data_IF_060953313970
#
_entry.id   IF_060953313970
#
_cell.length_a   1.000
_cell.length_b   1.000
_cell.length_c   1.000
_cell.angle_alpha   90.00
_cell.angle_beta   90.00
_cell.angle_gamma   90.00
#
_symmetry.space_group_name_H-M   'P 1'
#
loop_
_entity.id
_entity.type
_entity.pdbx_description
1 polymer ?
#
# COMPACT_ATOMS: atom_id res chain seq x y z
N UNK A 1 -6.29 0.25 -23.89
CA UNK A 1 -5.55 -1.02 -23.30
C UNK A 1 -5.36 -1.21 -22.15
N UNK A 2 -6.02 -2.19 -21.19
CA UNK A 2 -5.83 -2.44 -19.96
C UNK A 2 -4.93 -2.64 -19.33
N UNK A 3 -4.28 -1.55 -18.65
CA UNK A 3 -2.72 -1.94 -18.32
C UNK A 3 -1.99 -3.31 -17.17
N UNK A 4 -3.64 -3.51 -16.67
CA UNK A 4 -3.15 -4.96 -15.71
C UNK A 4 -3.51 -5.90 -16.11
N UNK A 5 -4.59 -6.00 -17.26
CA UNK A 5 -4.54 -6.99 -18.13
C UNK A 5 -4.70 -8.55 -17.75
N UNK A 6 -5.07 -9.37 -17.09
CA UNK A 6 -4.50 -10.90 -16.96
C UNK A 6 -3.60 -10.63 -15.77
N UNK A 7 -3.20 -10.03 -15.09
CA UNK A 7 -2.35 -9.66 -13.82
C UNK A 7 -3.39 -10.30 -12.84
N UNK A 8 -2.98 -10.63 -11.86
CA UNK A 8 -3.11 -10.81 -10.00
C UNK A 8 -2.65 -9.90 -9.40
N UNK A 9 -3.47 -9.34 -8.39
CA UNK A 9 -3.26 -8.80 -7.66
C UNK A 9 -3.71 -8.64 -6.11
N UNK A 10 -2.43 -8.25 -5.09
CA UNK A 10 -3.05 -8.87 -4.01
C UNK A 10 -2.53 -7.45 -2.72
N UNK A 11 -3.67 -7.08 -2.40
CA UNK A 11 -3.79 -5.75 -1.85
C UNK A 11 -4.44 -5.42 -0.07
N UNK A 12 -3.52 -5.31 0.52
CA UNK A 12 -3.33 -5.39 2.15
C UNK A 12 -4.06 -4.01 2.62
N UNK A 13 -4.66 -4.10 3.23
CA UNK A 13 -5.53 -2.78 3.97
C UNK A 13 -6.18 -2.21 2.70
N UNK A 14 -6.85 -2.93 1.77
CA UNK A 14 -7.85 -2.76 0.61
C UNK A 14 -9.22 -2.45 0.75
N UNK A 15 -9.87 -2.45 1.88
CA UNK A 15 -11.20 -1.93 1.94
C UNK A 15 -11.34 -0.51 2.07
N UNK A 16 -10.39 0.45 2.60
CA UNK A 16 -10.65 1.64 2.75
C UNK A 16 -9.34 2.37 2.21
N UNK A 17 -9.65 3.53 2.17
CA UNK A 17 -8.83 5.11 1.73
C UNK A 17 -7.68 4.79 0.38
N UNK A 18 -6.19 4.64 0.33
CA UNK A 18 -5.82 4.63 -1.06
C UNK A 18 -5.60 2.98 -1.22
N UNK A 19 -5.64 2.20 -0.42
CA UNK A 19 -6.29 0.51 -0.24
C UNK A 19 -7.65 0.05 -1.55
N UNK A 20 -8.48 0.75 -1.33
CA UNK A 20 -9.74 0.66 -2.11
C UNK A 20 -9.48 1.22 -3.03
N UNK A 21 -8.95 2.67 -3.31
CA UNK A 21 -8.71 3.58 -4.48
C UNK A 21 -8.12 2.91 -5.80
N UNK A 22 -6.92 2.18 -5.05
CA UNK A 22 -5.69 1.05 -5.71
C UNK A 22 -6.64 0.14 -6.44
N UNK A 23 -7.40 -0.53 -5.21
CA UNK A 23 -8.34 -2.15 -5.69
C UNK A 23 -9.31 -1.63 -6.57
N UNK A 24 -10.21 -0.95 -7.01
CA UNK A 24 -10.85 -0.11 -7.69
C UNK A 24 -10.14 0.11 -9.36
N UNK A 25 -8.86 0.69 -9.17
CA UNK A 25 -8.37 1.41 -10.39
C UNK A 25 -7.49 0.19 -10.90
N UNK A 26 -7.22 -0.75 -10.23
CA UNK A 26 -6.60 -2.29 -10.76
C UNK A 26 -7.11 -2.90 -11.62
N UNK A 27 -8.44 -2.88 -11.09
CA UNK A 27 -10.05 -3.75 -11.81
C UNK A 27 -10.38 -3.19 -12.74
N UNK A 28 -10.36 -1.82 -12.98
CA UNK A 28 -10.44 -0.79 -13.86
C UNK A 28 -9.99 -0.95 -15.17
N UNK A 29 -8.34 -1.66 -15.21
CA UNK A 29 -7.22 -1.59 -15.90
C UNK A 29 -7.21 -3.53 -15.81
N UNK A 30 -8.01 -4.11 -15.54
CA UNK A 30 -8.43 -5.47 -15.66
C UNK A 30 -7.47 -6.58 -15.16
N UNK A 31 -6.80 -6.30 -13.61
CA UNK A 31 -6.61 -6.83 -13.11
C UNK A 31 -7.40 -7.44 -12.30
N UNK A 32 -7.35 -9.01 -11.70
CA UNK A 32 -8.22 -9.57 -10.80
C UNK A 32 -7.23 -9.13 -8.96
N UNK A 33 -8.07 -8.78 -8.55
CA UNK A 33 -7.48 -8.22 -7.30
C UNK A 33 -7.96 -8.93 -6.07
N UNK A 34 -7.45 -9.58 -5.01
CA UNK A 34 -7.70 -10.01 -3.69
C UNK A 34 -7.41 -8.79 -3.05
N UNK A 35 -8.20 -8.26 -2.20
CA UNK A 35 -8.68 -7.24 -0.76
C UNK A 35 -8.63 -8.17 0.16
N UNK A 36 -7.15 -7.69 0.61
CA UNK A 36 -6.59 -8.71 2.14
C UNK A 36 -7.02 -7.35 3.37
N UNK A 37 -8.04 -7.40 3.90
CA UNK A 37 -8.86 -6.75 5.06
C UNK A 37 -8.82 -7.45 6.24
N UNK A 38 -8.87 -6.95 7.73
CA UNK A 38 -9.43 -7.30 8.88
C UNK A 38 -10.90 -6.69 9.17
N UNK A 39 -11.03 -5.71 8.58
CA UNK A 39 -12.76 -5.33 8.29
C UNK A 39 -13.72 -6.05 7.37
N UNK A 40 -14.14 -6.57 7.54
CA UNK A 40 -15.31 -7.37 6.52
C UNK A 40 -16.21 -6.65 6.09
N UNK A 41 -16.82 -5.67 6.74
CA UNK A 41 -17.67 -4.85 6.10
C UNK A 41 -17.05 -4.18 4.96
N UNK A 42 -16.10 -3.17 5.27
CA UNK A 42 -15.08 -2.44 4.27
C UNK A 42 -14.13 -3.57 3.06
N UNK A 43 -14.20 -4.77 3.55
CA UNK A 43 -13.39 -5.66 2.17
C UNK A 43 -14.13 -5.83 1.32
N UNK A 44 -15.60 -6.41 2.07
CA UNK A 44 -17.02 -6.67 0.73
C UNK A 44 -17.16 -5.39 0.11
N UNK A 45 -17.36 -4.59 0.93
CA UNK A 45 -17.87 -3.35 -0.14
C UNK A 45 -16.76 -2.99 -1.22
N UNK A 46 -15.54 -2.80 -0.69
CA UNK A 46 -14.32 -2.66 -1.90
C UNK A 46 -14.65 -3.87 -2.57
N UNK A 47 -14.76 -5.06 -2.78
CA UNK A 47 -14.43 -6.47 -3.26
C UNK A 47 -15.65 -5.49 -4.48
N UNK A 48 -16.87 -5.42 -3.80
CA UNK A 48 -18.12 -5.19 -4.51
C UNK A 48 -17.79 -4.23 -5.48
N UNK A 49 -17.61 -3.04 -5.08
CA UNK A 49 -17.11 -1.72 -5.49
C UNK A 49 -16.03 -2.19 -7.12
N UNK A 50 -14.85 -2.62 -6.74
CA UNK A 50 -13.59 -2.89 -7.60
C UNK A 50 -14.39 -3.60 -8.95
N UNK A 51 -15.31 -5.22 -8.42
CA UNK A 51 -15.83 -5.61 -9.62
C UNK A 51 -16.95 -5.05 -10.54
N UNK A 52 -17.20 -4.30 -9.79
CA UNK A 52 -18.57 -3.32 -10.79
C UNK A 52 -17.92 -2.64 -11.77
N UNK A 53 -16.63 -1.94 -11.25
CA UNK A 53 -15.85 -1.14 -11.97
C UNK A 53 -14.64 -1.75 -13.66
N UNK A 54 -14.65 -3.30 -13.09
CA UNK A 54 -13.63 -4.28 -13.82
C UNK A 54 -14.26 -4.85 -15.04
N UNK A 55 -15.55 -4.65 -14.79
CA UNK A 55 -16.38 -5.74 -16.08
C UNK A 55 -16.20 -5.41 -17.17
N UNK A 56 -16.44 -4.32 -17.85
CA UNK A 56 -15.50 -4.02 -19.31
C UNK A 56 -14.02 -4.46 -19.47
N UNK A 57 -12.85 -4.26 -18.65
CA UNK A 57 -12.12 -5.10 -18.91
C UNK A 57 -11.50 -6.02 -18.75
N UNK A 58 -12.21 -6.94 -18.16
CA UNK A 58 -12.04 -8.48 -17.32
C UNK A 58 -11.42 -8.44 -16.05
N UNK A 59 -11.61 -7.58 -14.98
CA UNK A 59 -11.26 -7.08 -14.04
C UNK A 59 -11.79 -8.06 -12.81
N UNK A 60 -11.65 -8.46 -11.98
CA UNK A 60 -12.37 -8.90 -11.14
C UNK A 60 -12.00 -8.70 -9.27
N UNK A 61 -12.70 -8.75 -8.44
CA UNK A 61 -11.72 -8.81 -7.15
C UNK A 61 -12.86 -10.09 -5.98
N UNK A 62 -12.14 -10.03 -5.24
CA UNK A 62 -11.98 -11.08 -4.15
C UNK A 62 -11.72 -10.32 -2.98
N UNK A 63 -12.74 -10.53 -1.97
CA UNK A 63 -11.94 -10.27 -0.64
C UNK A 63 -11.77 -11.28 -0.08
N UNK A 64 -10.98 -11.32 1.33
CA UNK A 64 -10.21 -12.34 2.12
C UNK A 64 -10.26 -11.12 3.47
N UNK A 65 -10.81 -11.84 4.23
CA UNK A 65 -10.30 -11.16 5.97
C UNK A 65 -9.22 -11.46 5.94
N UNK A 66 -7.87 -10.82 6.67
CA UNK A 66 -6.81 -11.09 6.49
C UNK A 66 -6.28 -9.91 7.48
N UNK A 67 -5.45 -10.38 8.69
CA UNK A 67 -4.42 -9.67 9.77
C UNK A 67 -3.35 -9.77 9.24
N UNK A 68 -2.24 -8.67 9.06
CA UNK A 68 -0.88 -8.73 7.93
C UNK A 68 -0.22 -8.95 9.61
N UNK A 69 -0.83 -9.03 10.52
CA UNK A 69 0.53 -8.96 11.87
C UNK A 69 0.26 -10.63 12.24
N UNK A 70 -0.63 -11.30 11.71
CA UNK A 70 -0.87 -13.17 11.68
C UNK A 70 -0.25 -14.02 10.77
N UNK A 71 0.60 -14.86 10.60
CA UNK A 71 1.43 -15.40 9.86
C UNK A 71 0.21 -16.55 9.30
N UNK A 72 -0.58 -17.17 10.05
CA UNK A 72 -1.67 -17.92 9.55
C UNK A 72 -2.98 -17.27 8.71
N UNK A 73 -2.85 -16.05 8.89
CA UNK A 73 -3.81 -14.91 8.46
C UNK A 73 -3.43 -14.94 7.03
N UNK A 74 -2.18 -14.51 6.96
CA UNK A 74 -1.59 -13.93 5.76
C UNK A 74 -1.44 -15.32 4.65
N UNK A 75 -1.11 -16.42 5.52
CA UNK A 75 -0.87 -18.15 4.46
C UNK A 75 -1.56 -18.44 3.52
N UNK A 76 -3.12 -18.17 4.92
CA UNK A 76 -4.47 -18.44 3.86
C UNK A 76 -5.09 -17.43 3.34
N UNK A 77 -4.69 -16.45 3.29
CA UNK A 77 -5.37 -15.54 2.21
C UNK A 77 -4.72 -15.60 0.79
N UNK A 78 -3.18 -15.99 1.24
CA UNK A 78 -2.30 -15.95 0.10
C UNK A 78 -2.63 -17.65 -0.72
N UNK A 79 -3.30 -18.32 0.16
CA UNK A 79 -3.30 -19.96 -0.15
C UNK A 79 -4.54 -19.59 -1.23
N UNK A 80 -5.70 -18.45 -0.56
CA UNK A 80 -7.08 -18.75 -1.54
C UNK A 80 -7.10 -18.12 -2.95
N UNK A 81 -5.89 -16.35 -2.77
CA UNK A 81 -6.07 -16.25 -3.47
C UNK A 81 -5.35 -16.84 -5.24
N UNK A 82 -4.41 -18.22 -4.65
CA UNK A 82 -3.39 -18.90 -5.53
C UNK A 82 -4.80 -19.99 -6.32
N UNK A 83 -5.87 -20.20 -5.29
CA UNK A 83 -6.98 -21.29 -5.77
C UNK A 83 -7.74 -20.73 -6.75
N UNK A 84 -8.48 -19.23 -5.65
CA UNK A 84 -9.03 -18.67 -6.93
C UNK A 84 -8.67 -18.28 -8.65
N UNK A 85 -7.61 -17.88 -8.18
CA UNK A 85 -6.50 -17.03 -9.59
C UNK A 85 -5.72 -17.87 -10.04
N UNK A 86 -5.20 -18.92 -9.52
CA UNK A 86 -3.74 -19.42 -10.36
C UNK A 86 -2.50 -18.69 -10.21
N UNK A 87 -2.44 -17.08 -9.61
CA UNK A 87 -1.04 -16.83 -9.60
C UNK A 87 -1.07 -15.97 -9.17
N UNK A 88 -0.03 -15.38 -8.58
CA UNK A 88 0.05 -14.23 -7.80
C UNK A 88 1.46 -13.25 -8.96
N UNK A 89 0.67 -11.82 -9.18
CA UNK A 89 1.90 -10.97 -10.30
C UNK A 89 1.99 -9.85 -9.40
N UNK A 90 1.33 -9.23 -8.35
CA UNK A 90 1.35 -8.35 -7.72
C UNK A 90 1.13 -8.17 -6.56
N UNK A 91 1.76 -8.06 -5.68
CA UNK A 91 1.88 -7.54 -4.40
C UNK A 91 2.27 -6.02 -3.19
N UNK A 92 0.61 -5.50 -3.41
CA UNK A 92 0.43 -4.10 -2.75
C UNK A 92 0.34 -3.65 -1.36
N UNK A 93 1.53 -3.57 -0.94
CA UNK A 93 2.12 -3.64 0.59
C UNK A 93 1.23 -2.18 1.12
N UNK A 94 -0.25 -2.06 1.36
CA UNK A 94 -0.45 -0.86 1.68
C UNK A 94 -1.36 -0.95 3.24
N UNK A 95 -1.22 -1.87 3.44
CA UNK A 95 -2.01 -2.19 5.40
C UNK A 95 -0.96 -1.24 6.63
N UNK A 96 -1.56 -0.46 6.89
CA UNK A 96 -0.85 0.64 7.81
C UNK A 96 -1.56 1.77 8.14
N UNK A 97 -0.89 2.84 8.67
CA UNK A 97 -1.39 4.60 9.09
C UNK A 97 -0.63 4.75 10.25
N UNK A 98 -0.67 6.13 10.14
CA UNK A 98 -0.34 6.81 11.47
C UNK A 98 -1.06 6.75 12.77
N UNK A 99 -1.20 6.81 14.13
CA UNK A 99 -1.56 6.62 15.04
C UNK A 99 -2.05 8.41 15.68
N UNK A 100 -3.06 8.47 16.41
CA UNK A 100 -3.17 9.90 16.88
C UNK A 100 -2.45 9.72 18.60
N UNK A 101 -2.02 8.75 18.66
CA UNK A 101 -1.49 8.56 19.86
C UNK A 101 0.45 8.35 19.61
N UNK A 102 0.63 8.04 18.55
CA UNK A 102 2.20 8.84 18.38
C UNK A 102 3.16 10.24 18.73
N UNK A 103 4.00 10.18 18.68
CA UNK A 103 4.28 11.42 19.53
C UNK A 103 6.09 11.01 19.30
N UNK A 104 7.17 12.36 20.43
CA UNK A 104 7.96 12.43 20.44
C UNK A 104 8.48 11.31 21.45
N UNK A 105 9.92 10.45 21.06
CA UNK A 105 10.44 9.19 21.52
C UNK A 105 10.81 9.26 22.83
N UNK A 106 10.50 10.26 23.62
CA UNK A 106 10.60 10.30 25.08
C UNK A 106 9.09 10.60 25.93
N UNK A 107 7.83 10.83 24.71
CA UNK A 107 6.83 10.54 25.44
C UNK A 107 5.77 9.37 25.07
N UNK A 108 6.10 9.29 24.06
CA UNK A 108 5.33 7.80 23.15
C UNK A 108 5.38 6.62 23.90
N UNK A 109 4.61 5.90 24.09
CA UNK A 109 4.70 4.57 24.53
C UNK A 109 5.29 3.72 24.16
N UNK A 110 5.97 2.68 24.59
CA UNK A 110 6.43 1.47 23.74
C UNK A 110 5.61 0.34 23.04
N UNK A 111 3.95 0.81 23.68
CA UNK A 111 2.97 -0.35 22.93
C UNK A 111 2.98 0.74 21.81
N UNK A 112 3.21 1.83 21.42
CA UNK A 112 2.59 2.63 20.09
C UNK A 112 3.56 2.70 19.34
N UNK A 113 4.58 2.32 20.02
CA UNK A 113 6.01 1.87 18.78
C UNK A 113 5.79 0.45 18.06
N UNK A 114 5.47 -0.42 18.83
CA UNK A 114 5.20 -1.96 18.72
C UNK A 114 4.11 -1.56 17.61
N UNK A 115 2.80 -1.28 18.14
CA UNK A 115 1.70 -1.23 17.29
C UNK A 115 2.35 -1.00 15.50
N UNK A 116 2.78 0.35 15.60
CA UNK A 116 3.37 0.71 14.38
C UNK A 116 4.53 -0.07 13.49
N UNK A 117 5.57 -0.46 14.18
CA UNK A 117 6.43 -2.15 13.88
C UNK A 117 5.67 -3.07 13.65
N UNK A 118 4.99 -3.51 13.85
CA UNK A 118 4.33 -5.32 13.93
C UNK A 118 3.06 -4.62 12.91
N UNK A 119 2.26 -3.80 12.60
CA UNK A 119 0.96 -3.12 11.98
C UNK A 119 2.19 -3.16 10.17
N UNK A 120 2.75 -2.12 10.28
CA UNK A 120 3.39 -1.02 9.22
C UNK A 120 4.35 -1.88 8.97
N UNK A 121 5.78 -1.94 9.63
CA UNK A 121 6.96 -2.86 9.17
C UNK A 121 6.75 -4.57 9.08
N UNK A 122 6.56 -5.10 10.00
CA UNK A 122 6.67 -6.08 9.76
C UNK A 122 4.67 -7.26 8.96
N UNK A 123 4.35 -6.45 8.72
CA UNK A 123 3.25 -6.43 8.20
C UNK A 123 3.46 -6.48 6.42
N UNK A 124 4.04 -5.51 6.01
CA UNK A 124 4.99 -5.12 5.00
C UNK A 124 6.04 -6.47 4.92
N UNK A 125 7.10 -6.71 5.58
CA UNK A 125 8.23 -7.88 5.41
C UNK A 125 6.85 -9.22 5.48
N UNK A 126 6.03 -9.66 6.44
CA UNK A 126 5.34 -10.79 6.44
C UNK A 126 4.64 -11.11 5.13
N UNK A 127 3.85 -9.62 4.42
CA UNK A 127 3.50 -10.03 3.28
C UNK A 127 4.31 -10.43 2.00
N UNK A 128 5.51 -10.13 2.17
CA UNK A 128 6.79 -9.85 0.97
C UNK A 128 7.11 -11.12 1.49
N UNK A 129 7.48 -12.10 2.50
CA UNK A 129 7.70 -13.34 2.68
C UNK A 129 7.66 -14.11 2.16
N UNK A 130 5.91 -14.12 1.96
CA UNK A 130 5.32 -15.44 2.07
C UNK A 130 4.79 -14.94 0.53
N UNK A 131 4.69 -13.79 -0.01
CA UNK A 131 3.92 -13.48 -1.28
C UNK A 131 5.08 -13.83 -2.48
N UNK A 132 6.38 -13.51 -2.19
CA UNK A 132 7.62 -13.98 -3.14
C UNK A 132 7.60 -15.15 -3.79
N UNK A 133 7.54 -16.08 -3.19
CA UNK A 133 7.41 -17.21 -3.93
C UNK A 133 6.33 -17.66 -4.83
N UNK A 134 5.57 -16.90 -4.59
CA UNK A 134 4.29 -17.30 -5.72
C UNK A 134 4.41 -16.05 -6.49
N UNK A 135 4.86 -14.97 -6.64
CA UNK A 135 5.60 -14.03 -7.29
C UNK A 135 6.66 -14.84 -8.46
N UNK A 136 7.42 -15.29 -8.05
CA UNK A 136 8.63 -16.02 -8.55
C UNK A 136 8.47 -17.05 -9.29
N UNK A 137 7.40 -18.08 -8.72
CA UNK A 137 6.44 -19.38 -9.69
C UNK A 137 5.60 -18.22 -10.77
N UNK A 138 4.82 -17.24 -10.71
CA UNK A 138 4.80 -16.65 -11.69
C UNK A 138 5.39 -16.14 -13.06
N UNK A 139 6.61 -16.20 -13.13
CA UNK A 139 7.58 -16.12 -13.74
C UNK A 139 8.31 -14.47 -13.11
N UNK A 140 7.81 -13.46 -12.42
CA UNK A 140 8.26 -12.52 -11.79
C UNK A 140 7.08 -11.66 -11.58
N UNK A 141 7.50 -10.33 -11.71
CA UNK A 141 6.15 -9.60 -10.91
C UNK A 141 6.64 -8.05 -10.32
N UNK A 142 5.95 -7.03 -10.07
CA UNK A 142 5.57 -5.92 -8.97
C UNK A 142 5.23 -5.93 -7.22
N UNK A 143 6.26 -5.28 -6.58
CA UNK A 143 6.02 -5.33 -5.07
C UNK A 143 5.90 -3.83 -5.16
N UNK A 144 4.79 -2.94 -4.61
CA UNK A 144 4.66 -1.67 -3.96
C UNK A 144 4.09 -1.96 -3.02
N UNK A 145 5.56 -1.32 -1.83
CA UNK A 145 5.05 -0.77 -0.54
C UNK A 145 4.71 0.54 -0.25
N UNK A 146 4.02 0.92 0.53
CA UNK A 146 3.71 2.17 1.36
C UNK A 146 4.60 2.41 2.29
N UNK A 147 5.33 3.57 1.88
CA UNK A 147 6.18 4.27 2.84
C UNK A 147 5.42 5.94 3.46
N UNK A 148 6.27 6.92 3.35
CA UNK A 148 5.38 8.07 3.86
C UNK A 148 6.65 9.25 3.63
N UNK A 149 6.17 10.18 3.35
CA UNK A 149 7.01 11.53 3.49
C UNK A 149 7.63 11.87 4.39
N UNK A 150 7.13 10.73 5.79
CA UNK A 150 8.10 10.79 7.09
C UNK A 150 8.93 10.11 6.92
N UNK A 151 9.31 9.47 6.06
CA UNK A 151 10.18 8.56 5.45
C UNK A 151 11.64 9.59 5.27
N UNK A 152 11.04 10.25 4.00
CA UNK A 152 11.77 10.97 3.47
C UNK A 152 12.48 12.51 4.17
N UNK A 153 11.20 13.32 4.91
CA UNK A 153 11.77 14.60 5.32
C UNK A 153 10.97 14.54 7.08
N UNK A 154 11.17 14.87 8.25
CA UNK A 154 11.28 15.17 9.43
C UNK A 154 10.08 15.64 9.80
N UNK A 155 9.00 14.92 10.49
CA UNK A 155 8.00 15.93 11.01
C UNK A 155 7.47 15.53 12.72
N UNK A 156 7.68 16.53 13.37
CA UNK A 156 7.62 16.46 14.48
C UNK A 156 6.28 15.67 15.47
N UNK A 157 6.88 14.47 16.29
CA UNK A 157 5.66 14.00 17.08
C UNK A 157 5.27 12.28 16.15
N UNK A 158 6.12 12.14 15.13
CA UNK A 158 5.68 10.86 14.25
C UNK A 158 6.67 10.19 14.31
N UNK A 159 7.30 9.53 15.49
CA UNK A 159 8.64 9.07 15.58
C UNK A 159 8.65 7.87 15.26
N UNK A 160 7.20 6.67 15.83
CA UNK A 160 7.13 5.58 15.81
C UNK A 160 6.67 5.08 14.34
N UNK A 161 6.08 5.93 13.66
CA UNK A 161 5.60 5.93 12.12
C UNK A 161 6.49 6.31 11.45
N UNK A 162 7.45 7.02 11.76
CA UNK A 162 8.59 7.73 10.74
C UNK A 162 10.06 6.47 10.93
N UNK A 163 9.71 5.90 12.16
CA UNK A 163 10.98 4.45 11.98
C UNK A 163 10.30 3.62 11.26
N UNK A 164 9.46 2.72 11.14
CA UNK A 164 8.43 2.19 10.68
C UNK A 164 8.34 2.39 8.92
N UNK A 165 8.30 3.59 8.73
CA UNK A 165 7.96 3.80 7.31
C UNK A 165 9.23 4.50 6.66
N UNK A 166 10.43 4.60 7.01
CA UNK A 166 11.86 4.41 6.78
C UNK A 166 12.55 3.22 6.67
N UNK A 167 12.26 2.52 7.99
CA UNK A 167 12.58 0.73 7.90
C UNK A 167 12.12 0.34 6.34
N UNK A 168 10.71 0.61 6.14
CA UNK A 168 9.93 0.00 4.90
C UNK A 168 10.76 0.56 3.27
N UNK A 169 11.49 1.76 3.48
CA UNK A 169 12.12 2.48 2.72
C UNK A 169 13.27 1.70 2.24
N UNK A 170 13.59 1.69 3.62
CA UNK A 170 15.52 0.57 3.54
C UNK A 170 15.21 -0.59 2.76
N UNK A 171 14.20 -1.43 3.21
CA UNK A 171 14.12 -2.62 2.91
C UNK A 171 13.81 -2.91 1.57
N UNK A 172 12.71 -1.86 0.95
CA UNK A 172 12.52 -1.68 -0.43
C UNK A 172 13.56 -1.72 -1.01
N UNK A 173 14.53 -0.90 -1.07
CA UNK A 173 15.98 -0.79 -1.81
C UNK A 173 16.59 -2.27 -2.06
N UNK A 174 16.65 -2.87 -0.35
CA UNK A 174 17.21 -4.47 0.02
C UNK A 174 16.44 -5.16 -0.58
N UNK A 175 15.49 -5.68 -1.19
CA UNK A 175 14.65 -6.30 -1.89
C UNK A 175 14.56 -6.06 -3.10
N UNK A 176 15.22 -5.04 -3.76
CA UNK A 176 14.92 -4.62 -5.13
C UNK A 176 16.33 -4.96 -5.67
N UNK A 177 17.10 -5.18 -5.19
CA UNK A 177 18.26 -5.64 -5.42
C UNK A 177 18.42 -7.47 -5.29
N UNK A 178 17.98 -7.98 -4.11
CA UNK A 178 18.09 -9.21 -3.83
C UNK A 178 16.65 -9.97 -5.02
N UNK A 179 16.03 -9.44 -5.33
CA UNK A 179 14.84 -10.17 -6.36
C UNK A 179 14.81 -9.87 -7.24
N UNK A 180 16.00 -9.06 -8.20
CA UNK A 180 16.08 -8.68 -9.26
C UNK A 180 15.77 -9.56 -10.42
N UNK A 181 16.88 -10.75 -10.09
CA UNK A 181 17.44 -11.96 -11.01
C UNK A 181 16.30 -12.85 -10.77
N UNK A 182 15.06 -12.54 -10.12
CA UNK A 182 13.96 -13.13 -10.38
C UNK A 182 12.56 -12.79 -10.74
N UNK A 183 13.24 -11.25 -11.93
CA UNK A 183 12.35 -10.51 -12.70
C UNK A 183 10.84 -9.80 -11.38
N UNK A 184 11.44 -9.80 -10.68
CA UNK A 184 10.50 -8.88 -9.63
C UNK A 184 11.15 -7.72 -9.04
N UNK A 185 10.60 -6.53 -9.70
CA UNK A 185 10.39 -4.99 -9.28
C UNK A 185 10.29 -4.76 -7.91
N UNK A 186 10.69 -4.06 -7.20
CA UNK A 186 10.30 -3.35 -5.70
C UNK A 186 10.23 -2.06 -5.60
N UNK A 187 9.30 -1.44 -5.43
CA UNK A 187 8.90 0.00 -5.23
C UNK A 187 8.42 0.27 -3.62
N UNK A 188 8.54 2.02 -4.06
CA UNK A 188 7.79 2.33 -2.51
C UNK A 188 7.42 3.47 -2.90
N UNK A 189 5.65 3.60 -2.75
CA UNK A 189 5.29 5.18 -3.03
C UNK A 189 5.60 5.90 -1.64
N UNK A 190 5.80 7.24 -1.49
CA UNK A 190 5.78 7.78 -0.48
C UNK A 190 4.42 8.90 -0.38
N UNK A 191 3.25 8.74 -0.24
CA UNK A 191 2.55 9.85 -0.06
C UNK A 191 2.62 10.97 0.83
N UNK A 192 2.28 12.09 0.58
CA UNK A 192 1.93 13.44 1.57
C UNK A 192 0.83 13.02 2.32
N UNK A 193 0.39 14.27 2.88
CA UNK A 193 -1.28 13.94 3.15
C UNK A 193 -2.73 13.87 2.45
N UNK A 194 -2.82 12.64 2.19
CA UNK A 194 -4.02 12.33 1.89
C UNK A 194 -5.44 11.94 2.50
N UNK A 195 -6.09 12.55 1.57
CA UNK A 195 -7.36 12.90 2.36
C UNK A 195 -8.54 11.73 2.04
N UNK A 196 -7.92 10.64 3.14
CA UNK A 196 -8.92 9.58 3.19
C UNK A 196 -9.77 9.60 4.16
N UNK A 197 -10.79 8.93 4.21
CA UNK A 197 -12.05 9.06 5.20
C UNK A 197 -11.44 9.29 6.63
N UNK A 198 -10.46 7.99 7.04
CA UNK A 198 -9.74 8.64 8.00
C UNK A 198 -9.43 9.61 8.72
N UNK A 199 -8.17 10.07 7.55
CA UNK A 199 -7.48 11.43 7.47
C UNK A 199 -8.84 12.63 7.64
N UNK A 200 -9.69 12.84 6.70
CA UNK A 200 -10.73 13.89 6.65
C UNK A 200 -11.45 13.51 8.13
N UNK A 201 -11.80 12.83 8.63
CA UNK A 201 -12.15 12.67 10.12
C UNK A 201 -11.10 12.93 11.26
N UNK A 202 -9.95 12.75 10.75
CA UNK A 202 -9.19 13.23 11.72
C UNK A 202 -8.81 14.93 12.05
N UNK A 203 -8.64 15.17 10.64
CA UNK A 203 -8.54 16.58 10.40
C UNK A 203 -10.03 17.23 10.65
N UNK A 204 -11.06 16.82 10.52
CA UNK A 204 -12.32 18.02 10.95
C UNK A 204 -11.87 18.83 11.93
N UNK A 205 -11.17 18.70 13.00
CA UNK A 205 -11.76 19.11 14.24
C UNK A 205 -9.97 20.09 14.40
N UNK A 206 -9.50 20.12 13.47
CA UNK A 206 -7.90 20.23 13.49
C UNK A 206 -8.13 21.82 13.00
N UNK A 207 -7.53 22.79 13.42
CA UNK A 207 -7.27 24.24 12.71
C UNK A 207 -5.52 23.95 12.00
N UNK A 208 -5.06 22.60 12.06
CA UNK A 208 -3.67 22.52 11.24
C UNK A 208 -4.11 22.11 9.76
N UNK A 209 -5.49 22.00 9.19
CA UNK A 209 -5.28 21.44 8.03
C UNK A 209 -4.85 22.79 6.90
N UNK A 210 -5.12 24.22 7.39
CA UNK A 210 -4.21 24.82 6.43
C UNK A 210 -3.02 24.83 6.94
N UNK A 211 -2.41 24.70 7.22
CA UNK A 211 -0.95 24.92 7.48
C UNK A 211 -0.53 23.77 6.50
N UNK A 212 -1.08 21.97 6.77
CA UNK A 212 -0.63 21.14 6.33
C UNK A 212 -0.86 21.03 4.93
N UNK A 213 -1.91 22.42 4.69
CA UNK A 213 -2.25 22.84 2.51
C UNK A 213 -1.31 23.14 2.35
N UNK A 214 -0.88 24.35 3.39
CA UNK A 214 0.07 25.00 2.80
C UNK A 214 1.65 25.09 2.17
N UNK A 215 1.72 23.38 2.98
CA UNK A 215 3.39 22.32 2.51
C UNK A 215 2.73 21.76 1.35
N UNK A 216 1.86 21.93 1.03
CA UNK A 216 1.38 20.92 -0.59
C UNK A 216 0.87 21.84 -2.19
N UNK A 217 2.33 21.90 -2.68
CA UNK A 217 2.09 22.75 -3.32
C UNK A 217 0.91 23.19 -4.74
N UNK A 218 0.71 21.94 -4.63
CA UNK A 218 -0.75 21.67 -6.01
C UNK A 218 -1.90 21.11 -4.54
N UNK A 219 -2.28 21.59 -3.46
CA UNK A 219 -2.62 21.67 -2.71
C UNK A 219 -2.33 19.81 -1.88
N UNK A 220 -3.92 19.26 -0.76
CA UNK A 220 -3.37 17.69 -0.57
C UNK A 220 -3.83 16.82 -1.15
N UNK A 221 -3.43 15.62 -1.45
CA UNK A 221 -3.69 14.48 -2.48
C UNK A 221 -4.67 13.45 -1.74
N UNK A 222 -5.83 12.92 -2.80
CA UNK A 222 -6.64 12.27 -3.00
C UNK A 222 -6.15 10.74 -2.97
N UNK A 223 -6.53 9.58 -2.52
CA UNK A 223 -6.73 8.02 -2.79
C UNK A 223 -6.32 7.92 -4.13
N UNK A 224 -6.98 8.24 -5.12
CA UNK A 224 -7.01 8.28 -6.83
C UNK A 224 -5.85 8.84 -7.31
N UNK A 225 -4.71 9.96 -6.63
CA UNK A 225 -3.32 10.35 -7.06
C UNK A 225 -2.62 8.90 -6.42
N UNK A 226 -2.66 8.49 -5.78
CA UNK A 226 -1.61 7.32 -5.05
C UNK A 226 -2.00 5.79 -5.73
N UNK A 227 -3.50 5.77 -6.71
CA UNK A 227 -4.20 4.82 -6.78
C UNK A 227 -3.09 4.92 -8.49
N UNK A 228 -3.23 5.70 -9.13
CA UNK A 228 -2.46 6.01 -10.65
C UNK A 228 -0.98 5.93 -10.46
N UNK A 229 -0.80 6.15 -9.64
CA UNK A 229 1.22 5.90 -9.28
C UNK A 229 1.46 4.08 -8.93
N UNK A 230 0.33 3.56 -8.33
CA UNK A 230 0.47 2.06 -8.15
C UNK A 230 0.05 1.85 -9.45
N UNK A 231 -0.39 1.78 -10.19
CA UNK A 231 -1.09 1.05 -11.41
C UNK A 231 0.07 1.47 -12.27
N UNK A 232 1.29 2.58 -12.54
CA UNK A 232 2.32 2.69 -13.04
C UNK A 232 3.30 1.78 -12.61
N UNK A 233 3.68 1.42 -11.43
CA UNK A 233 4.38 0.73 -10.65
C UNK A 233 4.38 -0.89 -10.86
N UNK A 234 2.85 -0.95 -10.92
CA UNK A 234 2.14 -2.49 -11.11
C UNK A 234 2.20 -2.96 -12.30
N UNK A 235 2.55 -2.21 -13.61
CA UNK A 235 2.39 -2.02 -15.20
C UNK A 235 3.17 -2.91 -15.93
N UNK A 236 3.72 -2.84 -17.02
CA UNK A 236 4.85 -3.65 -17.61
C UNK A 236 5.84 -2.00 -18.50
N UNK A 237 5.11 -0.67 -18.07
CA UNK A 237 5.34 0.87 -18.08
C UNK A 237 6.31 0.88 -17.56
N UNK A 238 6.37 0.53 -16.14
CA UNK A 238 7.66 0.67 -15.41
C UNK A 238 8.79 -0.65 -15.42
N UNK A 239 8.55 -1.58 -16.64
CA UNK A 239 9.88 -2.37 -16.55
C UNK A 239 11.42 -2.01 -16.38
N UNK A 240 11.76 -0.97 -15.89
CA UNK A 240 13.25 -0.36 -15.39
C UNK A 240 12.88 0.35 -14.43
N UNK A 241 12.43 0.13 -13.53
CA UNK A 241 11.74 0.91 -12.25
C UNK A 241 11.71 -0.02 -11.09
N UNK A 242 13.07 -0.21 -10.53
CA UNK A 242 13.04 -0.68 -9.04
C UNK A 242 14.04 -0.25 -7.98
N UNK A 243 13.55 -0.65 -6.84
CA UNK A 243 14.13 0.59 -5.97
C UNK A 243 14.09 1.75 -5.17
N UNK A 244 12.75 2.02 -6.29
CA UNK A 244 12.52 3.76 -5.75
C UNK A 244 11.65 3.86 -4.81
N UNK A 245 11.59 5.07 -4.43
CA UNK A 245 10.79 5.77 -3.53
C UNK A 245 9.96 6.90 -3.94
N UNK A 246 9.43 6.59 -4.68
CA UNK A 246 8.49 7.83 -5.69
C UNK A 246 7.83 8.41 -4.62
N UNK A 247 7.90 9.57 -4.23
CA UNK A 247 7.24 11.02 -3.78
C UNK A 247 6.34 11.25 -4.27
N UNK A 248 4.16 10.90 -3.96
CA UNK A 248 3.22 11.53 -4.54
C UNK A 248 2.59 12.27 -3.70
N UNK A 249 3.47 13.62 -3.15
CA UNK A 249 3.25 14.48 -2.07
C UNK A 249 3.19 16.48 -2.16
N UNK A 250 2.94 16.21 -3.09
CA UNK A 250 2.43 17.36 -4.04
C UNK A 250 3.59 18.60 -3.66
N UNK A 251 4.97 18.04 -3.49
CA UNK A 251 5.69 18.93 -3.75
C UNK A 251 6.16 19.56 -2.15
N UNK A 252 5.51 18.09 -1.18
CA UNK A 252 5.73 18.33 0.16
C UNK A 252 7.30 18.38 1.01
N UNK A 253 7.88 17.44 -0.01
CA UNK A 253 9.54 16.88 0.45
C UNK A 253 10.14 17.93 -0.06
N UNK A 254 10.38 18.87 -1.03
CA UNK A 254 11.01 20.11 -1.53
C UNK A 254 11.22 21.62 -1.46
N UNK A 255 9.79 21.36 -0.49
CA UNK A 255 9.79 23.30 0.03
C UNK A 255 10.01 22.88 1.81
#
# INVERSE_FOLDING_TARGET
>A
MARLAGKVAFITGGGGGIGRATAERFAEEGAKVVIAEIDRESGEAAAQSARGRGGNAGGDALFVHTDVRERASVEAALAETIKRFGKLDILHNNAGGSSPVDGPVTEVSEEEFWRAIKLDLFGTFLCSKLGIPHIVKAGGGSIINMSSVVALKALPGRDCYTAAKGAIAAMTRSMAVEYAPKKIRVNAIAPGVVLSERVKKLLANSKDIEKLAATHLLGLGLPSHIAETAVHLASDESSLTTGQIVSVDSGATVV
#
